data_IF_371430758737
#
_entry.id   IF_371430758737
#
_cell.length_a   1.000
_cell.length_b   1.000
_cell.length_c   1.000
_cell.angle_alpha   90.00
_cell.angle_beta   90.00
_cell.angle_gamma   90.00
#
_symmetry.space_group_name_H-M   'P 1'
#
loop_
_entity.id
_entity.type
_entity.pdbx_description
1 polymer ?
#
# COMPACT_ATOMS: atom_id res chain seq x y z
N UNK A 1 -30.33 -19.61 -10.22
CA UNK A 1 -29.41 -20.83 -9.59
C UNK A 1 -27.95 -20.62 -9.54
N UNK A 2 -27.74 -21.46 -8.65
CA UNK A 2 -26.58 -20.88 -7.84
C UNK A 2 -25.36 -21.62 -9.25
N UNK A 3 -24.62 -21.16 -8.84
CA UNK A 3 -23.28 -20.93 -9.47
C UNK A 3 -21.83 -21.42 -8.79
N UNK A 4 -20.76 -21.90 -9.60
CA UNK A 4 -19.29 -22.28 -8.67
C UNK A 4 -18.15 -20.94 -9.01
N UNK A 5 -17.66 -20.97 -8.36
CA UNK A 5 -16.71 -19.43 -8.74
C UNK A 5 -15.50 -20.01 -8.03
N UNK A 6 -14.86 -20.35 -9.51
CA UNK A 6 -13.53 -21.26 -9.58
C UNK A 6 -12.09 -19.84 -9.91
N UNK A 7 -11.12 -19.94 -8.86
CA UNK A 7 -9.93 -19.53 -8.84
C UNK A 7 -9.16 -20.06 -8.37
N UNK A 8 -7.79 -19.88 -9.52
CA UNK A 8 -6.58 -20.48 -9.74
C UNK A 8 -6.15 -19.69 -8.52
N UNK A 9 -5.32 -20.40 -6.97
CA UNK A 9 -4.35 -19.64 -6.71
C UNK A 9 -3.11 -19.64 -6.87
N UNK A 10 -2.51 -17.94 -6.59
CA UNK A 10 -1.29 -17.48 -6.60
C UNK A 10 -0.86 -16.92 -5.40
N UNK A 11 -0.10 -17.50 -4.71
CA UNK A 11 0.25 -17.03 -3.46
C UNK A 11 1.20 -15.93 -3.47
N UNK A 12 1.82 -15.36 -4.36
CA UNK A 12 2.79 -14.31 -4.89
C UNK A 12 1.54 -13.06 -5.48
N UNK A 13 0.35 -13.64 -5.56
CA UNK A 13 -0.23 -12.45 -6.39
C UNK A 13 -2.06 -12.59 -6.13
N UNK A 14 -2.41 -13.21 -4.82
CA UNK A 14 -3.73 -13.31 -4.63
C UNK A 14 -5.11 -12.07 -5.34
N UNK A 15 -4.18 -11.23 -5.75
CA UNK A 15 -5.41 -9.88 -5.60
C UNK A 15 -6.22 -10.30 -7.13
N UNK A 16 -5.94 -10.77 -8.07
CA UNK A 16 -7.28 -11.44 -8.95
C UNK A 16 -8.07 -12.77 -8.86
N UNK A 17 -7.93 -13.23 -8.06
CA UNK A 17 -8.44 -14.28 -7.06
C UNK A 17 -9.92 -13.43 -5.80
N UNK A 18 -9.13 -12.44 -5.24
CA UNK A 18 -10.07 -11.92 -4.57
C UNK A 18 -11.29 -11.10 -5.32
N UNK A 19 -10.47 -10.49 -6.14
CA UNK A 19 -11.52 -9.03 -6.69
C UNK A 19 -12.69 -9.68 -7.96
N UNK A 20 -11.97 -10.84 -8.28
CA UNK A 20 -13.20 -11.70 -9.02
C UNK A 20 -14.25 -12.44 -8.00
N UNK A 21 -13.65 -12.72 -7.29
CA UNK A 21 -14.79 -13.43 -5.85
C UNK A 21 -15.90 -12.22 -5.33
N UNK A 22 -14.98 -11.13 -5.48
CA UNK A 22 -15.87 -10.02 -4.88
C UNK A 22 -16.81 -9.29 -6.18
N UNK A 23 -16.94 -9.76 -7.53
CA UNK A 23 -17.72 -9.31 -8.16
C UNK A 23 -18.85 -9.89 -8.51
N UNK A 24 -18.38 -11.43 -8.36
CA UNK A 24 -19.00 -12.31 -9.02
C UNK A 24 -19.80 -13.24 -7.83
N UNK A 25 -19.15 -13.39 -6.96
CA UNK A 25 -19.79 -14.17 -5.43
C UNK A 25 -21.08 -13.33 -5.19
N UNK A 26 -22.29 -14.08 -5.07
CA UNK A 26 -23.54 -13.79 -4.84
C UNK A 26 -24.24 -14.82 -3.72
N UNK A 27 -24.95 -14.63 -2.97
CA UNK A 27 -25.81 -15.85 -1.82
C UNK A 27 -25.63 -17.34 -2.20
N UNK A 28 -25.47 -18.14 -1.66
CA UNK A 28 -25.95 -19.31 -2.15
C UNK A 28 -25.24 -20.17 -3.58
N UNK A 29 -23.87 -19.31 -3.22
CA UNK A 29 -23.08 -19.77 -4.72
C UNK A 29 -21.94 -20.27 -3.76
N UNK A 30 -21.58 -21.37 -4.32
CA UNK A 30 -19.69 -22.42 -4.17
C UNK A 30 -18.62 -21.29 -4.41
N UNK A 31 -17.76 -21.55 -3.81
CA UNK A 31 -16.59 -21.18 -3.99
C UNK A 31 -15.47 -21.79 -4.26
N UNK A 32 -14.90 -22.12 -5.38
CA UNK A 32 -13.82 -23.47 -5.28
C UNK A 32 -12.28 -22.56 -5.44
N UNK A 33 -10.77 -23.18 -4.62
CA UNK A 33 -9.97 -22.44 -4.75
C UNK A 33 -9.21 -24.13 -5.70
N UNK A 34 -8.06 -23.79 -6.82
CA UNK A 34 -7.37 -24.59 -7.27
C UNK A 34 -6.08 -24.25 -6.90
N UNK A 35 -5.03 -25.06 -6.19
CA UNK A 35 -3.95 -24.51 -5.62
C UNK A 35 -3.38 -25.80 -5.96
N UNK A 36 -1.36 -25.31 -6.34
CA UNK A 36 -0.66 -26.10 -5.94
C UNK A 36 -0.38 -26.16 -4.55
N UNK A 37 0.04 -27.58 -4.18
CA UNK A 37 0.33 -27.96 -1.98
C UNK A 37 1.41 -27.05 -1.40
N UNK A 38 2.28 -26.33 -2.02
CA UNK A 38 2.79 -25.28 -1.69
C UNK A 38 2.07 -23.69 -1.43
N UNK A 39 1.47 -23.96 -2.22
CA UNK A 39 0.85 -22.29 -2.15
C UNK A 39 -0.79 -22.15 -1.57
N UNK A 40 -1.42 -23.57 -1.24
CA UNK A 40 -2.23 -23.76 -0.62
C UNK A 40 -2.48 -22.86 1.13
N UNK A 41 -1.67 -22.51 1.69
CA UNK A 41 -1.36 -21.98 3.08
C UNK A 41 -2.04 -20.57 3.25
N UNK A 42 -2.39 -20.29 1.44
CA UNK A 42 -2.77 -18.65 1.72
C UNK A 42 -4.41 -18.74 1.53
N UNK A 43 -4.80 -19.55 1.43
CA UNK A 43 -6.24 -20.00 1.21
C UNK A 43 -6.53 -19.85 2.50
N UNK A 44 -6.49 -19.65 3.90
CA UNK A 44 -7.08 -19.66 4.81
C UNK A 44 -7.30 -18.13 4.97
N UNK A 45 -6.45 -17.29 4.44
CA UNK A 45 -6.03 -15.69 4.51
C UNK A 45 -6.64 -15.07 3.29
N UNK A 46 -6.66 -15.63 2.14
CA UNK A 46 -7.82 -15.11 1.46
C UNK A 46 -9.51 -15.27 1.77
N UNK A 47 -10.08 -16.47 2.46
CA UNK A 47 -11.13 -16.64 2.81
C UNK A 47 -11.49 -15.90 3.70
N UNK A 48 -10.57 -15.40 4.94
CA UNK A 48 -10.67 -14.46 6.42
C UNK A 48 -11.00 -13.12 5.43
N UNK A 49 -10.48 -12.88 4.14
CA UNK A 49 -9.90 -11.38 3.88
C UNK A 49 -11.52 -11.28 2.78
N UNK A 50 -11.70 -12.06 2.04
CA UNK A 50 -13.22 -12.43 1.63
C UNK A 50 -14.73 -12.35 2.19
N UNK A 51 -14.61 -12.59 3.77
CA UNK A 51 -15.35 -12.20 4.80
C UNK A 51 -16.32 -13.85 4.34
N UNK A 52 -16.02 -14.72 3.42
CA UNK A 52 -17.30 -16.08 2.98
C UNK A 52 -16.85 -16.97 4.02
N UNK A 53 -18.31 -17.76 4.73
CA UNK A 53 -18.87 -18.98 5.57
C UNK A 53 -17.78 -19.66 4.62
N UNK A 54 -16.36 -20.77 5.72
CA UNK A 54 -15.52 -21.91 5.12
C UNK A 54 -16.84 -22.56 4.27
N UNK A 55 -17.95 -23.02 5.02
CA UNK A 55 -18.95 -24.02 5.18
C UNK A 55 -19.33 -24.28 3.06
N UNK A 56 -18.88 -22.86 2.59
CA UNK A 56 -19.48 -22.31 0.86
C UNK A 56 -17.64 -22.75 0.07
N UNK A 57 -16.98 -23.07 0.75
CA UNK A 57 -15.30 -23.34 0.38
C UNK A 57 -15.22 -24.37 -0.06
N UNK A 58 -14.51 -24.93 -1.58
CA UNK A 58 -14.24 -26.17 -1.51
C UNK A 58 -12.86 -25.39 -2.10
N UNK A 59 -11.36 -26.49 -1.96
CA UNK A 59 -10.26 -26.81 -2.28
C UNK A 59 -9.83 -28.12 -2.72
N UNK A 60 -9.08 -27.86 -4.49
CA UNK A 60 -9.16 -28.67 -5.16
C UNK A 60 -7.32 -28.39 -4.88
N UNK A 61 -6.25 -29.67 -3.92
CA UNK A 61 -5.12 -29.38 -3.82
C UNK A 61 -4.49 -30.12 -4.63
N UNK A 62 -3.61 -29.22 -6.01
CA UNK A 62 -2.81 -30.23 -6.79
C UNK A 62 -1.21 -30.47 -6.37
N UNK A 63 -1.08 -31.57 -6.43
CA UNK A 63 0.53 -32.05 -5.35
C UNK A 63 1.52 -31.74 -7.07
N UNK A 64 2.73 -31.42 -6.43
CA UNK A 64 4.07 -31.25 -7.31
C UNK A 64 4.49 -32.64 -7.91
N UNK A 65 4.23 -32.88 -8.99
CA UNK A 65 4.99 -33.70 -9.29
C UNK A 65 5.85 -34.12 -10.27
N UNK A 66 6.93 -34.74 -9.95
CA UNK A 66 7.90 -34.28 -10.88
C UNK A 66 7.99 -35.45 -11.43
N UNK A 67 7.26 -35.79 -12.79
CA UNK A 67 7.40 -36.66 -13.74
C UNK A 67 6.93 -36.24 -15.06
N UNK A 68 7.05 -36.84 -16.01
CA UNK A 68 6.67 -36.32 -17.50
C UNK A 68 5.09 -36.41 -17.43
N UNK A 69 4.14 -37.19 -16.86
CA UNK A 69 2.78 -36.87 -17.01
C UNK A 69 2.21 -35.99 -16.10
N UNK A 70 2.86 -35.13 -15.87
CA UNK A 70 2.36 -33.76 -15.11
C UNK A 70 0.78 -33.37 -15.54
N UNK A 71 0.79 -32.75 -16.14
CA UNK A 71 -0.21 -32.38 -17.05
C UNK A 71 -1.23 -33.31 -16.99
N UNK A 72 -1.33 -34.76 -17.20
CA UNK A 72 -2.56 -35.63 -17.64
C UNK A 72 -3.06 -35.88 -15.63
N UNK A 73 -2.43 -35.66 -14.91
CA UNK A 73 -2.40 -35.95 -13.39
C UNK A 73 -3.24 -34.71 -12.76
N UNK A 74 -2.40 -33.73 -13.34
CA UNK A 74 -3.27 -32.43 -12.56
C UNK A 74 -4.46 -32.52 -13.16
N UNK A 75 -4.97 -32.55 -15.10
CA UNK A 75 -6.09 -32.77 -15.27
C UNK A 75 -6.97 -34.02 -14.65
N UNK A 76 -6.61 -34.57 -14.13
CA UNK A 76 -7.46 -36.40 -13.60
C UNK A 76 -7.67 -35.73 -12.15
N UNK A 77 -6.80 -35.38 -11.85
CA UNK A 77 -6.69 -34.63 -10.06
C UNK A 77 -8.48 -34.08 -10.39
N UNK A 78 -8.34 -32.47 -10.85
CA UNK A 78 -9.46 -31.73 -10.85
C UNK A 78 -10.57 -32.34 -11.64
N UNK A 79 -10.38 -32.90 -12.96
CA UNK A 79 -11.73 -33.41 -13.27
C UNK A 79 -12.67 -34.40 -11.97
N UNK A 80 -11.71 -35.38 -11.17
CA UNK A 80 -12.75 -36.22 -9.80
C UNK A 80 -13.28 -35.68 -9.24
N UNK A 81 -12.75 -33.94 -9.23
CA UNK A 81 -13.55 -33.22 -8.01
C UNK A 81 -14.59 -32.65 -8.74
N UNK A 82 -14.75 -32.04 -9.96
CA UNK A 82 -15.93 -31.65 -10.23
C UNK A 82 -17.53 -32.42 -10.21
N UNK A 83 -18.16 -30.99 -10.19
CA UNK A 83 -19.81 -32.13 -10.19
C UNK A 83 -20.02 -31.45 -11.79
N UNK A 84 -20.57 -33.32 -12.55
CA UNK A 84 -21.19 -32.91 -13.75
C UNK A 84 -22.97 -31.64 -13.54
N UNK A 85 -22.96 -31.48 -14.26
CA UNK A 85 -24.14 -30.27 -14.84
C UNK A 85 -24.38 -28.99 -13.95
N UNK A 86 -23.04 -28.28 -13.01
CA UNK A 86 -23.15 -27.29 -12.65
C UNK A 86 -22.37 -26.41 -13.28
N UNK A 87 -22.80 -25.10 -12.98
CA UNK A 87 -22.11 -23.87 -14.12
C UNK A 87 -21.28 -22.96 -13.22
N UNK A 88 -19.97 -23.28 -13.91
CA UNK A 88 -18.70 -22.58 -13.64
C UNK A 88 -18.13 -21.44 -14.03
N UNK A 89 -18.05 -20.34 -13.39
CA UNK A 89 -17.28 -19.07 -13.31
C UNK A 89 -15.84 -19.60 -12.90
N UNK A 90 -14.98 -19.27 -14.36
CA UNK A 90 -13.63 -19.34 -13.35
C UNK A 90 -12.66 -18.49 -14.25
N UNK A 91 -12.17 -18.36 -13.55
CA UNK A 91 -11.17 -16.92 -13.52
C UNK A 91 -9.85 -17.68 -13.70
N UNK A 92 -9.20 -17.21 -14.90
CA UNK A 92 -8.00 -18.06 -15.22
C UNK A 92 -6.38 -16.96 -14.91
N UNK A 93 -6.78 -16.15 -14.22
CA UNK A 93 -6.03 -15.03 -13.86
C UNK A 93 -4.93 -15.66 -11.92
N UNK A 94 -3.87 -16.59 -12.35
CA UNK A 94 -3.38 -17.02 -11.27
C UNK A 94 -2.49 -18.79 -11.50
N UNK A 95 -1.91 -18.88 -10.68
CA UNK A 95 -1.04 -20.09 -11.17
C UNK A 95 -0.14 -20.17 -11.65
N UNK A 96 0.74 -21.15 -11.76
CA UNK A 96 1.68 -21.13 -13.02
C UNK A 96 1.22 -22.03 -14.47
N UNK A 97 1.95 -21.51 -15.35
CA UNK A 97 1.45 -21.90 -16.70
C UNK A 97 0.58 -23.09 -16.84
N UNK A 98 1.28 -24.08 -16.49
CA UNK A 98 0.74 -25.54 -16.29
C UNK A 98 -0.50 -25.70 -15.37
N UNK A 99 -0.40 -25.24 -14.38
CA UNK A 99 -1.51 -25.32 -13.63
C UNK A 99 -3.15 -24.31 -14.69
N UNK A 100 -2.87 -23.28 -14.86
CA UNK A 100 -3.73 -22.60 -15.78
C UNK A 100 -4.18 -23.30 -17.06
N UNK A 101 -2.98 -23.90 -17.72
CA UNK A 101 -4.00 -24.94 -19.02
C UNK A 101 -4.52 -26.28 -18.87
N UNK A 102 -4.03 -26.73 -17.63
CA UNK A 102 -4.66 -28.13 -17.07
C UNK A 102 -6.34 -27.64 -16.86
N UNK A 103 -6.30 -26.48 -15.65
CA UNK A 103 -7.70 -26.13 -15.53
C UNK A 103 -8.51 -25.75 -16.37
N UNK A 104 -7.76 -24.83 -17.38
CA UNK A 104 -8.86 -24.66 -18.71
C UNK A 104 -8.98 -25.50 -19.59
N UNK A 105 -8.04 -26.83 -19.47
CA UNK A 105 -9.10 -28.24 -20.59
C UNK A 105 -9.70 -28.76 -20.08
N UNK A 106 -9.67 -29.21 -18.70
CA UNK A 106 -10.66 -29.69 -18.40
C UNK A 106 -12.15 -29.07 -17.47
N UNK A 107 -12.17 -27.42 -17.63
CA UNK A 107 -13.23 -26.88 -17.60
C UNK A 107 -13.94 -26.60 -18.98
N UNK A 108 -13.17 -26.78 -19.92
CA UNK A 108 -13.91 -26.78 -21.31
C UNK A 108 -15.20 -27.90 -21.42
N UNK A 109 -15.25 -28.99 -20.73
CA UNK A 109 -16.08 -30.27 -20.69
C UNK A 109 -17.19 -29.80 -19.73
N UNK A 110 -17.29 -28.63 -19.13
CA UNK A 110 -18.75 -28.61 -18.67
C UNK A 110 -19.13 -27.35 -18.64
N UNK A 111 -20.23 -26.74 -17.84
CA UNK A 111 -20.60 -25.77 -18.34
C UNK A 111 -20.01 -24.77 -17.54
N UNK A 112 -19.23 -23.84 -18.34
CA UNK A 112 -17.98 -22.81 -17.50
C UNK A 112 -18.10 -21.53 -18.44
N UNK A 113 -18.40 -20.48 -17.65
CA UNK A 113 -17.69 -19.25 -18.28
C UNK A 113 -16.48 -18.76 -18.01
N UNK A 114 -15.68 -18.60 -18.84
CA UNK A 114 -14.09 -18.58 -18.54
C UNK A 114 -13.90 -16.74 -18.71
N UNK A 115 -13.08 -16.82 -17.40
CA UNK A 115 -12.67 -14.63 -17.10
C UNK A 115 -11.48 -14.95 -17.02
N UNK A 116 -11.09 -13.34 -17.17
CA UNK A 116 -9.24 -13.51 -16.60
C UNK A 116 -9.37 -12.22 -16.02
N UNK A 117 -8.65 -11.83 -14.83
CA UNK A 117 -8.87 -10.66 -14.01
C UNK A 117 -7.55 -10.06 -14.44
N UNK A 118 -7.69 -9.14 -14.80
CA UNK A 118 -6.82 -7.85 -14.86
C UNK A 118 -6.34 -6.78 -14.54
N UNK A 119 -5.87 -7.08 -13.28
CA UNK A 119 -5.87 -6.23 -12.06
C UNK A 119 -4.92 -5.13 -12.20
N UNK A 120 -4.28 -5.05 -13.37
CA UNK A 120 -3.30 -3.83 -13.95
C UNK A 120 -4.03 -2.82 -14.18
N UNK A 121 -5.20 -3.14 -15.25
CA UNK A 121 -6.21 -2.40 -15.71
C UNK A 121 -7.18 -2.33 -15.02
N UNK A 122 -8.07 -3.09 -13.76
CA UNK A 122 -9.12 -2.94 -12.83
C UNK A 122 -9.89 -3.55 -13.99
N UNK A 123 -9.93 -4.41 -14.53
CA UNK A 123 -10.75 -4.94 -15.88
C UNK A 123 -10.83 -6.27 -15.59
N UNK A 124 -12.36 -6.83 -15.80
CA UNK A 124 -12.58 -8.49 -16.29
C UNK A 124 -12.52 -8.63 -17.40
N UNK A 125 -11.98 -9.62 -18.04
CA UNK A 125 -12.34 -9.97 -19.50
C UNK A 125 -12.98 -11.19 -19.56
N UNK A 126 -14.18 -11.52 -20.07
CA UNK A 126 -15.18 -12.24 -20.73
C UNK A 126 -14.35 -13.08 -21.92
N UNK A 127 -14.01 -14.13 -21.30
CA UNK A 127 -12.80 -14.87 -23.01
C UNK A 127 -13.81 -16.19 -23.48
N UNK A 128 -14.13 -16.23 -24.78
CA UNK A 128 -14.78 -16.81 -25.22
C UNK A 128 -14.03 -17.62 -26.09
N UNK A 129 -13.64 -19.33 -26.21
CA UNK A 129 -13.07 -20.48 -26.68
C UNK A 129 -13.85 -20.84 -28.00
N UNK A 130 -14.77 -20.00 -28.68
CA UNK A 130 -16.05 -20.88 -29.43
C UNK A 130 -15.18 -20.03 -30.75
N UNK A 131 -14.13 -21.02 -31.31
CA UNK A 131 -13.82 -20.82 -32.44
C UNK A 131 -14.63 -20.71 -33.95
N UNK A 132 -15.75 -20.68 -34.03
CA UNK A 132 -16.75 -20.68 -34.41
C UNK A 132 -17.15 -19.02 -34.89
N UNK A 133 -17.06 -18.41 -34.09
CA UNK A 133 -17.88 -17.09 -34.32
C UNK A 133 -15.99 -16.34 -34.53
N UNK A 134 -15.78 -15.64 -35.53
CA UNK A 134 -14.73 -14.70 -35.36
C UNK A 134 -15.43 -13.26 -35.40
N UNK A 135 -16.46 -12.82 -34.85
CA UNK A 135 -17.05 -11.58 -34.74
C UNK A 135 -17.11 -11.09 -33.21
N UNK A 136 -17.05 -11.95 -32.40
CA UNK A 136 -17.38 -10.88 -30.74
C UNK A 136 -16.05 -10.68 -30.48
N UNK A 137 -15.66 -9.06 -30.33
CA UNK A 137 -14.88 -8.68 -28.86
C UNK A 137 -15.20 -9.07 -27.55
N UNK A 138 -14.20 -9.77 -26.66
CA UNK A 138 -13.91 -10.07 -25.98
C UNK A 138 -14.88 -8.94 -24.65
N UNK A 139 -16.05 -9.63 -24.13
CA UNK A 139 -16.81 -9.18 -22.92
C UNK A 139 -15.57 -8.28 -21.92
N UNK A 140 -15.65 -7.22 -22.19
CA UNK A 140 -14.83 -6.65 -20.82
C UNK A 140 -15.29 -6.02 -19.74
N UNK A 141 -15.24 -6.04 -18.62
CA UNK A 141 -16.15 -5.45 -17.04
C UNK A 141 -14.71 -4.84 -16.65
N UNK A 142 -15.91 -3.38 -16.11
CA UNK A 142 -14.69 -2.85 -14.89
C UNK A 142 -14.98 -3.58 -14.03
N UNK A 143 -13.82 -3.51 -13.08
CA UNK A 143 -13.92 -4.08 -11.64
C UNK A 143 -14.97 -2.79 -10.76
N UNK A 144 -15.98 -3.46 -10.09
CA UNK A 144 -16.86 -2.06 -9.32
C UNK A 144 -15.88 -1.72 -8.17
N UNK A 145 -16.05 -3.05 -7.25
CA UNK A 145 -14.99 -3.07 -5.65
C UNK A 145 -14.05 -2.09 -5.73
N UNK A 146 -13.85 -1.47 -4.35
CA UNK A 146 -12.99 -0.72 -4.26
C UNK A 146 -12.52 -1.18 -2.82
N UNK A 147 -11.31 -1.44 -2.62
CA UNK A 147 -10.86 -2.29 -1.58
C UNK A 147 -10.47 -0.88 -0.73
N UNK A 148 -10.32 -1.47 0.34
CA UNK A 148 -10.10 -0.75 1.16
C UNK A 148 -8.54 -0.79 2.03
N UNK A 149 -8.06 0.00 2.71
CA UNK A 149 -6.65 -0.50 3.06
C UNK A 149 -6.38 -1.91 3.94
N UNK A 150 -7.38 -2.02 5.28
CA UNK A 150 -7.65 -2.87 5.75
C UNK A 150 -7.85 -4.41 5.10
N UNK A 151 -8.77 -4.05 3.77
CA UNK A 151 -8.63 -5.11 2.93
C UNK A 151 -7.90 -5.54 2.53
N UNK A 152 -6.99 -4.79 1.65
CA UNK A 152 -5.56 -4.42 1.00
C UNK A 152 -4.40 -5.58 2.01
N UNK A 153 -4.52 -4.71 3.14
CA UNK A 153 -3.74 -5.84 4.19
C UNK A 153 -4.03 -7.03 4.43
N UNK A 154 -5.07 -7.12 4.81
CA UNK A 154 -5.58 -8.34 5.19
C UNK A 154 -5.41 -9.70 4.25
N UNK A 155 -5.59 -9.33 2.52
CA UNK A 155 -5.72 -10.60 1.74
C UNK A 155 -3.61 -10.48 1.54
N UNK A 156 -2.64 -9.69 2.15
CA UNK A 156 -1.62 -10.53 2.04
C UNK A 156 -1.41 -11.24 3.52
N UNK A 157 -2.23 -11.14 4.43
CA UNK A 157 -1.81 -11.72 5.48
C UNK A 157 -1.14 -10.71 6.69
N UNK A 158 -1.38 -9.49 6.55
CA UNK A 158 -0.76 -8.70 7.40
C UNK A 158 -1.82 -8.15 8.47
N UNK A 159 -1.49 -7.68 9.70
CA UNK A 159 -2.25 -7.04 10.52
C UNK A 159 -1.91 -5.41 10.59
N UNK A 160 -2.95 -4.47 10.79
CA UNK A 160 -2.51 -3.21 10.78
C UNK A 160 -3.52 -2.30 11.41
N UNK A 161 -3.42 -1.48 12.23
CA UNK A 161 -3.80 -0.47 12.81
C UNK A 161 -4.51 0.54 12.06
N UNK A 162 -5.13 0.53 10.64
CA UNK A 162 -5.50 1.25 10.12
C UNK A 162 -6.97 2.07 10.74
N UNK A 163 -7.64 1.07 11.21
CA UNK A 163 -8.52 1.68 12.09
C UNK A 163 -8.31 2.64 13.52
N UNK A 164 -7.41 2.12 13.53
CA UNK A 164 -6.97 3.63 14.84
C UNK A 164 -6.22 4.33 14.18
N UNK A 165 -6.90 5.79 13.65
CA UNK A 165 -6.20 7.02 13.14
C UNK A 165 -5.40 7.63 13.65
N UNK A 166 -4.07 7.86 13.38
CA UNK A 166 -3.30 8.60 14.27
C UNK A 166 -4.44 10.19 14.42
N UNK A 167 -3.80 10.12 16.29
CA UNK A 167 -4.53 11.82 16.67
C UNK A 167 -3.72 13.02 15.58
N UNK A 168 -4.62 13.48 14.97
CA UNK A 168 -4.27 14.99 14.62
C UNK A 168 -3.53 15.71 15.56
N UNK A 169 -2.55 16.69 15.61
CA UNK A 169 -2.00 17.19 16.05
C UNK A 169 -2.55 18.95 16.17
N UNK A 170 -2.81 18.92 14.69
CA UNK A 170 -3.13 20.77 14.38
C UNK A 170 -4.21 20.29 13.73
N UNK A 171 -4.85 21.75 13.02
CA UNK A 171 -5.70 21.57 11.74
C UNK A 171 -4.99 21.45 10.42
N UNK A 172 -5.43 20.89 9.68
CA UNK A 172 -4.81 20.63 8.21
C UNK A 172 -4.05 21.60 7.56
N UNK A 173 -4.96 23.04 7.96
CA UNK A 173 -4.06 24.58 7.36
C UNK A 173 -2.70 25.04 8.39
N UNK A 174 -2.66 24.41 9.52
CA UNK A 174 -1.38 24.64 10.00
C UNK A 174 -0.45 23.73 9.24
N UNK A 175 -0.73 22.86 8.85
CA UNK A 175 0.77 21.82 8.40
C UNK A 175 0.26 22.24 6.56
N UNK A 176 -0.80 22.86 5.77
CA UNK A 176 -0.46 23.86 4.96
C UNK A 176 0.49 24.80 4.49
N UNK A 177 0.21 25.51 6.20
CA UNK A 177 1.08 27.27 6.41
C UNK A 177 2.38 26.54 6.70
N UNK A 178 2.63 25.96 7.55
CA UNK A 178 4.04 25.89 7.57
C UNK A 178 5.01 25.20 5.90
N UNK A 179 4.05 24.28 5.27
CA UNK A 179 4.97 23.96 3.87
C UNK A 179 4.57 24.93 2.88
N UNK A 180 4.21 26.32 3.27
CA UNK A 180 3.95 27.47 2.47
C UNK A 180 5.55 28.31 2.69
N UNK A 181 5.64 28.44 3.97
CA UNK A 181 6.44 28.95 4.95
C UNK A 181 8.36 28.67 4.27
N UNK A 182 7.72 26.98 4.35
CA UNK A 182 9.07 26.24 3.79
C UNK A 182 9.38 26.42 2.67
N UNK A 183 8.25 26.06 1.49
CA UNK A 183 8.54 26.43 0.15
C UNK A 183 8.88 28.00 -0.09
N UNK A 184 8.53 28.99 0.78
CA UNK A 184 9.14 30.20 0.22
C UNK A 184 10.36 31.16 0.90
N UNK A 185 11.15 29.76 1.70
CA UNK A 185 12.34 30.08 2.35
C UNK A 185 12.44 30.70 3.31
N UNK A 186 11.40 30.73 4.33
CA UNK A 186 11.10 32.03 5.72
C UNK A 186 11.82 31.55 6.31
N UNK A 187 12.22 30.10 6.94
CA UNK A 187 12.80 29.70 7.74
C UNK A 187 14.29 30.01 7.57
N UNK A 188 14.69 30.90 8.69
CA UNK A 188 16.03 31.02 8.97
C UNK A 188 17.39 29.64 9.52
N UNK A 189 18.50 30.01 9.34
CA UNK A 189 19.84 29.18 9.92
C UNK A 189 19.28 28.78 11.57
N UNK A 190 18.41 29.38 12.15
CA UNK A 190 18.38 29.34 13.55
C UNK A 190 16.79 28.56 13.80
N UNK A 191 15.80 28.74 12.78
CA UNK A 191 14.83 27.93 13.21
C UNK A 191 15.07 26.76 12.51
N UNK A 192 16.04 25.51 11.82
CA UNK A 192 16.39 24.59 11.47
C UNK A 192 17.29 24.58 12.77
N UNK A 193 17.81 24.65 13.13
CA UNK A 193 19.09 24.61 14.34
C UNK A 193 17.58 24.12 15.94
N UNK A 194 16.73 24.91 15.58
CA UNK A 194 15.61 24.34 16.83
C UNK A 194 15.09 23.05 16.29
N UNK A 195 14.31 22.79 15.05
CA UNK A 195 13.76 21.57 14.71
C UNK A 195 14.66 20.55 15.09
N UNK A 196 16.19 20.67 14.16
CA UNK A 196 17.02 19.70 14.57
C UNK A 196 17.27 19.47 15.77
N UNK A 197 17.61 20.33 16.59
CA UNK A 197 17.71 19.61 18.48
C UNK A 197 16.57 19.26 18.93
N UNK A 198 15.72 19.86 18.52
CA UNK A 198 14.26 18.62 18.95
C UNK A 198 14.65 17.56 18.86
N UNK A 199 14.63 17.39 17.08
CA UNK A 199 14.48 15.59 16.98
C UNK A 199 15.42 14.88 16.85
N UNK A 200 16.77 15.34 17.44
CA UNK A 200 18.09 14.55 17.86
C UNK A 200 18.15 14.86 19.54
N UNK A 201 17.67 15.61 20.15
CA UNK A 201 18.01 15.53 21.54
C UNK A 201 16.84 15.03 22.25
N UNK A 202 15.42 15.47 21.82
CA UNK A 202 14.39 15.83 22.56
C UNK A 202 13.14 14.54 22.29
N UNK A 203 13.39 14.24 20.74
CA UNK A 203 12.25 13.10 20.24
C UNK A 203 11.55 12.23 21.13
N UNK A 204 12.58 11.33 22.47
CA UNK A 204 12.11 10.47 23.02
C UNK A 204 11.79 10.85 24.23
N UNK A 205 11.59 12.09 24.62
CA UNK A 205 11.16 13.12 25.70
C UNK A 205 9.84 12.86 25.79
N UNK A 206 9.05 12.58 27.28
CA UNK A 206 7.55 12.50 27.70
C UNK A 206 7.35 13.92 27.38
N UNK A 207 7.65 14.80 27.74
CA UNK A 207 8.05 16.28 27.81
C UNK A 207 8.83 17.26 28.06
N UNK A 208 8.65 18.40 27.19
CA UNK A 208 9.72 19.38 27.78
C UNK A 208 8.67 20.79 28.00
N UNK A 209 9.63 21.52 28.86
CA UNK A 209 9.29 22.64 29.49
C UNK A 209 10.23 23.42 28.68
N UNK A 210 9.48 24.05 27.76
CA UNK A 210 10.36 25.35 27.57
C UNK A 210 11.47 26.22 28.08
N UNK A 211 10.63 26.84 29.06
CA UNK A 211 11.71 27.96 29.66
C UNK A 211 12.95 27.21 30.27
N UNK A 212 12.86 25.86 30.58
CA UNK A 212 14.27 25.24 30.97
C UNK A 212 14.88 24.87 30.07
N UNK A 213 14.96 24.25 28.67
CA UNK A 213 15.88 23.91 27.68
C UNK A 213 15.93 25.20 26.67
N UNK A 214 15.60 26.71 27.01
CA UNK A 214 15.85 28.09 26.55
C UNK A 214 17.30 28.53 27.25
N UNK A 215 17.17 27.74 28.72
CA UNK A 215 17.96 28.99 29.58
C UNK A 215 18.40 27.14 30.62
N UNK A 216 19.34 26.26 29.76
CA UNK A 216 18.94 24.94 31.28
C UNK A 216 19.84 25.09 32.19
N UNK A 217 19.45 24.99 33.41
CA UNK A 217 20.54 24.88 34.61
C UNK A 217 21.13 23.35 34.84
N UNK A 218 20.84 22.56 33.59
CA UNK A 218 21.66 21.37 34.30
C UNK A 218 22.06 20.70 32.78
N UNK A 219 23.53 20.34 33.29
CA UNK A 219 24.17 19.61 31.89
C UNK A 219 24.27 18.95 30.88
N UNK A 220 22.57 18.10 31.49
CA UNK A 220 22.39 16.76 30.90
C UNK A 220 21.08 17.66 29.67
N UNK A 221 20.91 18.65 29.69
CA UNK A 221 20.46 18.94 28.78
C UNK A 221 20.44 20.19 27.79
N UNK A 222 20.22 19.58 26.31
CA UNK A 222 21.12 20.53 25.81
C UNK A 222 20.19 22.03 25.07
N UNK A 223 20.67 23.13 25.36
CA UNK A 223 20.18 24.55 25.29
C UNK A 223 19.24 24.48 23.84
N UNK A 224 18.21 24.62 23.73
CA UNK A 224 17.42 25.48 22.32
C UNK A 224 16.65 27.08 22.51
N UNK A 225 17.96 27.60 22.23
CA UNK A 225 17.89 29.50 22.66
C UNK A 225 16.71 29.69 21.41
N UNK A 226 15.46 30.54 21.78
CA UNK A 226 14.42 30.92 21.30
C UNK A 226 13.55 29.97 21.18
N UNK A 227 13.04 29.02 21.57
CA UNK A 227 12.47 28.58 20.67
C UNK A 227 11.13 28.86 21.14
N UNK A 228 11.19 29.55 21.94
CA UNK A 228 9.75 30.31 22.29
C UNK A 228 9.37 31.33 21.07
N UNK A 229 9.83 31.61 20.32
CA UNK A 229 10.09 33.11 19.69
C UNK A 229 10.13 31.84 18.59
N UNK A 230 10.47 31.02 17.78
CA UNK A 230 10.15 29.92 16.89
C UNK A 230 9.16 29.32 16.77
N UNK A 231 8.15 29.41 18.07
CA UNK A 231 6.96 28.24 18.24
C UNK A 231 5.83 29.65 17.74
N UNK A 232 5.83 31.35 18.25
CA UNK A 232 5.46 32.06 17.63
C UNK A 232 5.55 32.62 16.46
N UNK A 233 6.59 32.16 15.73
CA UNK A 233 7.10 32.69 14.36
C UNK A 233 6.10 32.16 13.29
N UNK A 234 6.17 30.12 13.86
CA UNK A 234 5.48 29.47 13.46
C UNK A 234 3.78 29.45 13.39
N UNK A 235 3.03 29.84 14.44
CA UNK A 235 1.72 30.08 15.08
C UNK A 235 1.34 28.96 15.60
N UNK A 236 2.52 28.14 16.68
CA UNK A 236 2.37 26.66 16.89
C UNK A 236 2.13 27.51 18.33
N UNK A 237 0.62 26.82 18.87
CA UNK A 237 0.63 26.73 20.15
C UNK A 237 0.09 25.64 20.83
N UNK A 238 1.23 25.27 22.05
CA UNK A 238 1.41 23.93 22.71
C UNK A 238 -0.21 23.99 23.58
N UNK A 239 -0.80 22.88 23.62
CA UNK A 239 -1.60 22.46 23.94
C UNK A 239 -2.04 22.75 25.48
N UNK A 240 -0.35 22.26 26.07
CA UNK A 240 0.16 22.93 27.52
C UNK A 240 0.71 24.10 27.40
N UNK A 241 0.16 25.14 28.08
CA UNK A 241 1.23 26.39 28.10
C UNK A 241 2.58 26.79 28.71
N UNK A 242 3.50 26.88 28.08
CA UNK A 242 5.41 26.83 28.36
C UNK A 242 5.52 25.41 28.48
N UNK A 243 4.95 24.10 28.08
CA UNK A 243 5.20 23.42 27.92
C UNK A 243 5.33 22.21 26.28
N UNK A 244 6.03 21.21 25.72
CA UNK A 244 5.96 20.60 24.75
C UNK A 244 5.54 19.20 24.83
N UNK A 245 4.33 17.98 24.67
CA UNK A 245 4.18 17.42 24.47
C UNK A 245 5.02 16.24 23.70
N UNK A 246 5.46 15.12 24.04
CA UNK A 246 6.23 14.18 22.98
C UNK A 246 5.57 13.86 21.46
N UNK A 247 4.17 13.97 21.22
CA UNK A 247 3.41 13.96 20.07
C UNK A 247 3.43 15.24 19.61
N UNK A 248 3.83 16.56 19.83
CA UNK A 248 4.29 17.69 19.58
C UNK A 248 5.00 17.98 19.45
N UNK A 249 6.27 17.55 19.91
CA UNK A 249 7.32 17.40 19.33
C UNK A 249 8.11 16.31 17.43
N UNK A 250 7.61 15.29 17.84
CA UNK A 250 7.25 14.23 17.25
C UNK A 250 6.67 14.58 15.57
N UNK A 251 5.46 15.78 15.85
CA UNK A 251 4.98 16.37 14.97
C UNK A 251 5.86 17.85 14.52
N UNK A 252 6.76 18.37 15.34
CA UNK A 252 7.06 19.71 14.85
C UNK A 252 8.50 19.26 13.77
N UNK A 253 9.11 18.08 14.38
CA UNK A 253 10.37 17.56 13.97
C UNK A 253 9.61 16.80 12.06
N UNK A 254 8.63 16.32 12.40
CA UNK A 254 8.76 14.96 11.21
C UNK A 254 7.28 15.34 10.53
N UNK A 255 6.11 15.32 11.81
CA UNK A 255 4.65 14.83 11.44
C UNK A 255 4.07 15.70 10.76
N UNK A 256 4.13 16.63 11.14
CA UNK A 256 3.54 18.16 10.18
C UNK A 256 3.94 18.05 8.84
N UNK A 257 4.71 17.61 8.38
CA UNK A 257 4.81 17.22 6.65
C UNK A 257 4.22 15.62 6.15
N UNK A 258 3.84 14.70 7.22
CA UNK A 258 3.21 13.59 6.77
C UNK A 258 1.65 13.76 6.72
N UNK A 259 1.26 14.66 7.41
CA UNK A 259 -0.24 15.73 7.68
C UNK A 259 -0.65 16.11 6.22
N UNK A 260 0.71 17.01 5.58
CA UNK A 260 0.65 17.99 4.47
C UNK A 260 0.50 17.07 3.51
N UNK A 261 1.24 16.15 3.19
CA UNK A 261 1.04 15.34 2.20
C UNK A 261 -0.04 14.19 2.16
N UNK A 262 -0.78 13.73 2.94
CA UNK A 262 -2.29 13.15 3.69
C UNK A 262 -2.99 13.95 2.70
N UNK A 263 -3.21 15.43 3.70
CA UNK A 263 -4.45 16.73 3.33
C UNK A 263 -3.71 16.43 1.51
N UNK A 264 -2.78 16.67 0.81
CA UNK A 264 -2.57 17.06 -0.18
C UNK A 264 -2.72 16.07 -0.93
N UNK A 265 -2.77 14.39 -1.05
CA UNK A 265 -3.05 13.26 -1.49
C UNK A 265 -4.74 13.23 -1.41
N UNK A 266 -5.18 13.21 -0.27
CA UNK A 266 -6.97 13.16 -0.38
C UNK A 266 -7.50 14.06 -0.92
N UNK A 267 -7.03 15.19 -1.16
CA UNK A 267 -7.70 16.90 -2.00
C UNK A 267 -7.58 16.27 -3.34
N UNK A 268 -6.59 15.95 -3.96
CA UNK A 268 -5.86 15.92 -5.20
C UNK A 268 -6.41 14.78 -6.06
N UNK A 269 -6.06 13.55 -5.76
CA UNK A 269 -5.89 12.08 -5.80
C UNK A 269 -7.41 11.53 -5.47
N UNK A 270 -7.70 12.20 -4.26
CA UNK A 270 -9.60 11.60 -4.25
C UNK A 270 -9.05 9.80 -4.03
N UNK A 271 -8.43 8.99 -3.31
CA UNK A 271 -8.34 7.37 -3.32
C UNK A 271 -9.41 7.44 -2.83
N UNK A 272 -9.17 6.17 -2.85
CA UNK A 272 -10.80 4.76 -2.54
C UNK A 272 -10.61 4.97 -0.83
N UNK A 273 -9.44 5.10 -0.32
CA UNK A 273 -9.15 4.69 1.52
C UNK A 273 -7.55 5.51 1.44
N UNK A 274 -7.70 6.44 2.43
CA UNK A 274 -6.22 6.85 2.75
C UNK A 274 -5.80 6.84 4.39
N UNK A 275 -4.75 6.67 4.65
CA UNK A 275 -4.37 6.53 6.24
C UNK A 275 -2.81 7.31 5.96
N UNK A 276 -2.65 7.85 7.24
CA UNK A 276 -1.28 7.62 7.92
C UNK A 276 -0.54 7.40 8.66
N UNK A 277 0.46 7.12 9.52
CA UNK A 277 1.19 7.17 10.79
C UNK A 277 0.59 5.05 10.98
N UNK A 278 0.15 4.19 9.71
CA UNK A 278 -0.23 3.05 10.00
C UNK A 278 1.15 1.92 10.08
N UNK A 279 0.71 1.03 11.31
CA UNK A 279 1.66 0.33 11.84
C UNK A 279 0.93 -0.92 11.34
N UNK A 280 1.90 -1.99 10.30
CA UNK A 280 1.93 -3.21 9.83
C UNK A 280 2.89 -4.13 10.34
N UNK A 281 2.05 -5.37 10.28
CA UNK A 281 2.83 -6.38 10.87
C UNK A 281 2.51 -7.97 9.98
N UNK A 282 3.53 -8.79 10.38
CA UNK A 282 2.81 -10.47 9.99
C UNK A 282 3.40 -11.31 10.87
N UNK A 283 2.83 -11.06 12.38
CA UNK A 283 2.68 -11.57 13.51
C UNK A 283 4.33 -12.65 13.41
N UNK A 284 5.30 -13.07 12.54
CA UNK A 284 6.58 -13.10 12.22
C UNK A 284 7.28 -11.70 12.51
N UNK A 285 7.36 -11.13 12.53
CA UNK A 285 8.33 -9.70 12.50
C UNK A 285 7.56 -8.75 13.83
N UNK A 286 8.41 -8.65 14.60
CA UNK A 286 8.24 -7.82 15.50
C UNK A 286 8.60 -6.44 15.64
N UNK A 287 8.97 -5.93 14.29
CA UNK A 287 9.51 -5.01 14.53
C UNK A 287 8.11 -3.85 13.45
N UNK A 288 7.32 -3.23 14.60
CA UNK A 288 6.33 -2.47 13.60
C UNK A 288 6.90 -1.23 12.26
N UNK A 289 6.58 -1.96 11.45
CA UNK A 289 6.39 -1.17 10.13
C UNK A 289 5.52 0.13 10.12
N UNK A 290 6.40 1.17 10.22
CA UNK A 290 4.91 2.51 9.86
C UNK A 290 4.98 2.58 9.11
N UNK A 291 4.15 2.92 8.36
CA UNK A 291 3.56 3.66 6.70
C UNK A 291 3.20 5.26 7.00
N UNK A 292 4.09 6.29 5.97
CA UNK A 292 4.19 7.65 6.56
C UNK A 292 2.76 7.97 6.22
N UNK A 293 2.36 7.71 4.98
CA UNK A 293 1.13 8.14 4.42
C UNK A 293 1.19 6.75 3.25
N UNK A 294 -0.05 5.76 3.50
CA UNK A 294 -0.71 5.29 1.84
C UNK A 294 -1.77 5.16 2.00
N UNK A 295 -2.50 5.07 0.86
CA UNK A 295 -3.52 4.83 0.01
C UNK A 295 -4.26 3.59 -0.77
N UNK A 296 -5.24 3.28 -1.01
CA UNK A 296 -5.90 2.72 -2.46
C UNK A 296 -6.36 3.62 -3.17
N UNK A 297 -6.26 3.06 -4.90
CA UNK A 297 -6.99 3.90 -5.38
C UNK A 297 -6.32 3.06 -6.84
N UNK A 298 -8.01 2.66 -7.48
CA UNK A 298 -8.35 1.30 -8.41
C UNK A 298 -7.89 0.51 -7.97
N UNK A 299 -7.49 -0.45 -6.88
CA UNK A 299 -7.19 -1.26 -6.05
C UNK A 299 -5.81 -1.51 -6.04
N UNK A 300 -5.07 -0.41 -6.34
CA UNK A 300 -3.40 -0.48 -6.49
C UNK A 300 -2.90 0.45 -4.81
N UNK A 301 -2.46 -0.30 -4.51
CA UNK A 301 -1.79 0.20 -3.24
C UNK A 301 -0.35 1.32 -3.37
N UNK A 302 -0.55 2.61 -2.59
CA UNK A 302 0.74 3.26 -2.60
C UNK A 302 0.94 3.76 -1.42
N UNK A 303 2.34 4.03 -1.30
CA UNK A 303 2.94 3.97 -0.08
C UNK A 303 3.95 5.14 -0.26
N UNK A 304 3.97 6.26 0.57
CA UNK A 304 4.56 7.53 0.55
C UNK A 304 5.58 7.27 2.11
N UNK A 305 6.93 7.69 1.74
CA UNK A 305 7.68 7.76 3.06
C UNK A 305 7.88 9.27 3.28
N UNK A 306 7.66 9.93 3.90
CA UNK A 306 7.98 11.29 4.21
C UNK A 306 9.42 11.79 4.84
N UNK A 307 9.83 12.80 4.49
CA UNK A 307 10.95 13.15 5.17
C UNK A 307 11.08 14.31 5.48
N UNK A 308 11.85 15.32 6.10
CA UNK A 308 11.65 16.74 6.44
C UNK A 308 12.98 16.88 6.70
N UNK A 309 14.29 15.80 6.74
CA UNK A 309 15.47 16.27 6.44
C UNK A 309 16.42 14.87 6.60
N UNK A 310 16.71 14.63 5.03
CA UNK A 310 18.02 13.82 4.64
C UNK A 310 19.35 14.61 4.55
N UNK A 311 20.16 14.35 5.81
CA UNK A 311 20.95 14.94 5.89
C UNK A 311 22.86 14.30 4.98
N UNK A 312 22.77 13.21 4.84
CA UNK A 312 23.43 12.64 4.45
C UNK A 312 22.90 11.46 3.57
N UNK A 313 24.10 11.11 2.03
CA UNK A 313 24.03 9.52 1.86
C UNK A 313 23.41 8.59 2.72
N UNK A 314 24.33 8.05 3.22
CA UNK A 314 24.22 6.93 4.10
C UNK A 314 22.63 6.83 4.96
N UNK A 315 22.09 7.68 5.68
CA UNK A 315 20.66 8.01 5.99
C UNK A 315 19.62 7.76 4.64
N UNK A 316 20.01 8.51 3.33
CA UNK A 316 19.07 8.18 2.36
C UNK A 316 19.38 6.84 1.90
N UNK A 317 20.30 5.82 2.43
CA UNK A 317 19.95 4.79 1.92
C UNK A 317 19.64 3.96 2.62
N UNK A 318 19.56 4.17 3.69
CA UNK A 318 18.98 3.17 4.94
C UNK A 318 17.36 3.60 5.23
N UNK A 319 16.91 4.83 4.30
CA UNK A 319 15.57 5.05 3.92
C UNK A 319 15.25 4.33 2.83
N UNK A 320 16.17 4.06 1.72
CA UNK A 320 15.66 3.42 0.60
C UNK A 320 15.57 2.29 1.11
N UNK A 321 16.67 1.69 1.63
CA UNK A 321 16.43 -0.06 2.24
C UNK A 321 15.43 0.11 2.91
N UNK A 322 14.96 0.43 4.27
CA UNK A 322 13.46 0.61 4.84
C UNK A 322 12.36 0.00 3.70
N UNK A 323 12.08 1.19 2.65
CA UNK A 323 11.45 0.94 1.98
C UNK A 323 11.06 0.16 1.07
N UNK A 324 12.16 -0.51 0.28
CA UNK A 324 12.75 -1.75 -0.45
C UNK A 324 12.28 -2.95 0.49
N UNK A 325 12.32 -3.30 1.97
CA UNK A 325 11.90 -4.16 2.96
C UNK A 325 10.37 -3.65 3.13
N UNK A 326 9.49 -3.23 3.37
CA UNK A 326 8.40 -2.97 3.10
C UNK A 326 7.80 -3.27 2.02
N UNK A 327 8.72 -3.34 0.58
CA UNK A 327 8.09 -3.67 -0.42
C UNK A 327 7.70 -5.09 -0.60
N UNK A 328 9.16 -5.66 -0.04
CA UNK A 328 9.10 -7.23 0.33
C UNK A 328 7.97 -7.35 1.17
N UNK A 329 7.39 -7.05 2.00
CA UNK A 329 6.36 -7.30 2.99
C UNK A 329 5.53 -7.10 2.15
N UNK A 330 5.41 -5.98 1.64
CA UNK A 330 4.25 -6.13 0.52
C UNK A 330 3.65 -6.74 -0.41
N UNK A 331 4.76 -7.86 -0.72
CA UNK A 331 4.42 -9.35 -2.13
C UNK A 331 5.09 -8.18 -3.28
N UNK A 332 5.68 -7.01 -3.17
CA UNK A 332 6.05 -6.16 -4.54
C UNK A 332 5.14 -5.56 -5.08
N UNK A 333 3.81 -5.85 -4.74
CA UNK A 333 2.65 -5.17 -5.17
C UNK A 333 2.38 -3.47 -5.13
N UNK A 334 3.27 -3.13 -4.06
CA UNK A 334 2.87 -1.43 -3.44
C UNK A 334 3.52 -0.71 -4.54
N UNK A 335 3.18 0.79 -5.02
CA UNK A 335 3.59 1.86 -5.54
C UNK A 335 4.76 2.38 -4.35
N UNK A 336 5.79 2.45 -4.27
CA UNK A 336 6.81 3.25 -3.49
C UNK A 336 6.65 5.00 -3.88
N UNK A 337 6.62 5.65 -2.73
CA UNK A 337 7.26 6.91 -3.32
C UNK A 337 8.23 7.27 -1.75
N UNK A 338 9.12 8.13 -2.55
CA UNK A 338 9.97 8.95 -0.90
C UNK A 338 9.82 10.28 -1.62
N UNK A 339 8.87 11.40 -0.57
CA UNK A 339 9.02 12.45 -0.56
C UNK A 339 9.85 13.06 0.14
N UNK A 340 10.57 14.05 0.01
CA UNK A 340 11.56 14.93 0.87
C UNK A 340 12.08 16.07 0.54
N UNK A 341 11.67 16.73 1.63
CA UNK A 341 12.12 18.39 2.05
C UNK A 341 13.36 19.03 1.66
N UNK A 342 14.52 18.19 1.52
CA UNK A 342 15.69 18.13 1.01
C UNK A 342 16.22 18.04 -0.66
N UNK A 343 17.33 18.92 -1.28
CA UNK A 343 17.16 19.12 -2.68
C UNK A 343 17.97 18.17 -3.24
N UNK A 344 17.89 16.98 -3.95
CA UNK A 344 18.97 16.30 -4.85
C UNK A 344 19.90 17.15 -5.60
N UNK A 345 20.92 17.50 -4.97
CA UNK A 345 21.76 18.98 -5.99
C UNK A 345 22.22 17.75 -7.23
N UNK A 346 23.03 16.68 -6.96
CA UNK A 346 23.78 15.44 -7.95
C UNK A 346 22.84 14.46 -8.36
N UNK A 347 21.37 14.60 -8.28
CA UNK A 347 20.62 13.57 -8.65
C UNK A 347 21.41 12.38 -8.57
N UNK A 348 21.51 11.81 -7.75
CA UNK A 348 22.43 10.75 -7.42
C UNK A 348 21.29 9.83 -6.59
N UNK A 349 20.50 10.11 -5.77
CA UNK A 349 19.22 10.14 -4.83
C UNK A 349 18.17 9.47 -5.70
N UNK A 350 17.78 10.27 -6.93
CA UNK A 350 16.81 9.60 -7.65
C UNK A 350 17.34 8.95 -8.43
N UNK A 351 18.47 8.19 -9.09
CA UNK A 351 18.90 7.19 -9.68
C UNK A 351 19.31 6.18 -9.15
N UNK A 352 19.72 6.34 -7.45
CA UNK A 352 19.16 4.94 -6.23
C UNK A 352 18.13 4.79 -6.19
N UNK A 353 16.90 5.48 -5.97
CA UNK A 353 15.57 5.02 -5.94
C UNK A 353 14.93 4.59 -6.98
N UNK A 354 15.33 4.82 -8.35
CA UNK A 354 14.90 4.62 -9.43
C UNK A 354 15.40 3.46 -10.15
N UNK A 355 16.65 2.57 -9.52
CA UNK A 355 16.88 1.80 -9.71
C UNK A 355 16.51 0.63 -8.11
N UNK A 356 15.90 1.08 -7.69
CA UNK A 356 15.43 -0.19 -6.31
C UNK A 356 13.85 -0.01 -6.77
N UNK A 357 13.09 0.49 -7.94
CA UNK A 357 11.94 0.62 -8.30
C UNK A 357 11.29 1.72 -7.19
N UNK A 358 11.74 2.78 -6.54
CA UNK A 358 11.03 3.79 -5.54
C UNK A 358 10.94 5.41 -6.02
N UNK A 359 9.68 5.80 -6.62
CA UNK A 359 10.09 7.04 -6.99
C UNK A 359 10.54 8.12 -5.91
N UNK A 360 11.32 8.89 -6.24
CA UNK A 360 11.89 9.76 -5.18
C UNK A 360 11.29 11.67 -5.69
N UNK A 361 10.89 12.41 -5.16
CA UNK A 361 10.53 13.19 -5.10
C UNK A 361 11.00 14.09 -4.18
N UNK A 362 12.03 15.24 -4.58
CA UNK A 362 12.47 16.01 -4.06
C UNK A 362 11.92 17.49 -3.94
N UNK A 363 12.30 18.23 -3.14
CA UNK A 363 11.93 20.01 -2.31
C UNK A 363 11.91 20.17 -4.29
N UNK A 364 12.37 20.14 -5.17
CA UNK A 364 11.80 21.06 -6.94
C UNK A 364 11.04 20.10 -6.63
N UNK A 365 10.51 19.27 -6.82
CA UNK A 365 9.18 18.27 -7.03
C UNK A 365 7.87 18.53 -6.36
N UNK A 366 8.15 18.98 -5.33
CA UNK A 366 6.89 19.05 -4.13
C UNK A 366 6.60 20.49 -4.32
N UNK A 367 7.72 21.62 -4.26
CA UNK A 367 7.32 23.19 -4.24
C UNK A 367 7.18 23.59 -5.79
N UNK A 368 7.61 22.76 -6.93
CA UNK A 368 6.63 23.71 -8.40
C UNK A 368 5.37 22.92 -8.74
N UNK A 369 4.07 23.52 -8.92
CA UNK A 369 3.45 22.84 -9.31
C UNK A 369 2.94 22.39 -10.31
N UNK A 370 4.33 22.65 -11.29
CA UNK A 370 3.95 21.77 -12.75
C UNK A 370 5.11 20.27 -12.34
N UNK A 371 5.71 20.69 -11.36
CA UNK A 371 6.51 19.10 -11.16
C UNK A 371 5.64 18.21 -10.15
N UNK A 372 4.75 18.66 -9.10
CA UNK A 372 4.03 18.40 -8.35
C UNK A 372 2.73 17.47 -8.94
N UNK A 373 2.35 18.49 -10.66
CA UNK A 373 1.38 18.11 -11.33
C UNK A 373 1.62 16.56 -12.11
N UNK A 374 2.95 16.50 -12.23
CA UNK A 374 3.72 15.32 -13.18
C UNK A 374 3.43 14.25 -12.35
N UNK A 375 4.13 14.37 -10.96
CA UNK A 375 4.01 13.32 -9.88
C UNK A 375 2.49 12.82 -9.91
N UNK A 376 1.35 13.41 -9.88
CA UNK A 376 0.19 12.71 -9.27
C UNK A 376 -0.22 12.24 -10.59
N UNK A 377 -0.34 13.30 -11.95
CA UNK A 377 -0.59 12.63 -13.39
C UNK A 377 -0.14 11.10 -13.18
N UNK A 378 1.33 11.01 -13.11
CA UNK A 378 1.94 9.83 -12.74
C UNK A 378 0.85 8.20 -12.21
N UNK A 379 1.04 9.06 -10.83
CA UNK A 379 0.21 8.29 -9.84
C UNK A 379 -1.28 8.09 -10.70
N UNK A 380 -1.92 8.95 -11.09
CA UNK A 380 -3.60 8.77 -11.75
C UNK A 380 -3.07 7.75 -12.72
N UNK A 381 -1.92 7.41 -13.55
CA UNK A 381 -1.84 7.05 -14.91
C UNK A 381 -1.70 5.34 -14.76
N UNK A 382 -0.98 5.13 -13.58
CA UNK A 382 -1.39 4.05 -12.97
C UNK A 382 -1.78 3.29 -12.35
N UNK A 383 -3.09 3.98 -11.76
CA UNK A 383 -4.27 4.07 -10.88
C UNK A 383 -5.62 3.83 -11.90
N UNK A 384 -5.08 4.29 -13.22
CA UNK A 384 -6.02 4.42 -14.45
C UNK A 384 -6.56 3.32 -15.10
N UNK A 385 -7.39 2.97 -14.86
CA UNK A 385 -8.31 1.93 -15.53
C UNK A 385 -8.37 2.78 -17.21
N UNK A 386 -7.90 1.18 -18.46
CA UNK A 386 -7.96 1.76 -19.29
C UNK A 386 -9.58 1.71 -19.73
#
# INVERSE_FOLDING_TARGET
>A
MSKTIVNIIDKSNPLPAYLFTKEYFEDGDELLFISAAEEANCIPVLIKALDIDETLVKTIIVNRYQDKFLYERICRTIKGNLVPNKKYYLNLAGGNRYMTLSVQHVFEEFDTLFFYTQTRENLIVKTIFDHSIYDDDDEVFPIKHRMTLKEYFGLYGLESDVDQPRKQVKETAFSQHLFTMFSQNMFSRGDYQVMETLREKYRNWKFLIISQVENPDKDYMTAIPNLSKFLEFIGFVPERPGSLQNYEIEYLTGGWFEEYVYALIKEVLQPDDIAMGVHISNGKIRHNNELDVCFIKANKLFVIECKTGVTSESLFNEIVYKVCALKEVLLGSGNSYIFSLKKDHKGNWKKTAKYMGITFCDWLNLTKPENLKKIFNEMNRIAKER
#
